data_IF_220991166281
#
_entry.id   IF_220991166281
#
_cell.length_a   1.000
_cell.length_b   1.000
_cell.length_c   1.000
_cell.angle_alpha   90.00
_cell.angle_beta   90.00
_cell.angle_gamma   90.00
#
_symmetry.space_group_name_H-M   'P 1'
#
loop_
_entity.id
_entity.type
_entity.pdbx_description
1 polymer ?
#
# COMPACT_ATOMS: atom_id res chain seq x y z
N UNK A 1 17.98 17.50 -0.25
CA UNK A 1 17.00 16.10 -0.95
C UNK A 1 17.38 15.51 -2.14
N UNK A 2 17.54 14.33 -2.15
CA UNK A 2 18.23 14.00 -3.33
C UNK A 2 18.21 12.21 -3.36
N UNK A 3 17.50 11.82 -2.68
CA UNK A 3 17.40 10.72 -2.47
C UNK A 3 15.45 9.86 -2.92
N UNK A 4 14.85 11.10 -2.93
CA UNK A 4 13.38 10.22 -3.47
C UNK A 4 13.18 9.84 -5.32
N UNK A 5 14.49 10.11 -5.81
CA UNK A 5 14.66 9.86 -7.37
C UNK A 5 14.47 8.41 -7.51
N UNK A 6 15.40 7.38 -6.72
CA UNK A 6 15.63 6.09 -6.77
C UNK A 6 14.56 4.74 -6.41
N UNK A 7 13.94 5.16 -5.99
CA UNK A 7 12.93 4.25 -5.53
C UNK A 7 11.20 4.59 -6.07
N UNK A 8 10.40 3.93 -7.01
CA UNK A 8 9.14 3.43 -7.40
C UNK A 8 9.06 4.20 -8.83
N UNK A 9 9.57 5.43 -8.96
CA UNK A 9 9.06 6.00 -10.32
C UNK A 9 9.04 6.06 -11.84
N UNK A 10 10.39 5.09 -11.53
CA UNK A 10 11.16 4.84 -13.76
C UNK A 10 10.59 3.44 -13.98
N UNK A 11 9.47 2.78 -13.23
CA UNK A 11 9.00 1.61 -14.32
C UNK A 11 7.44 1.12 -14.17
N UNK A 12 6.88 1.76 -13.71
CA UNK A 12 5.42 1.43 -13.73
C UNK A 12 5.04 0.65 -15.14
N UNK A 13 5.04 -0.64 -14.92
CA UNK A 13 5.02 -1.63 -16.14
C UNK A 13 3.63 -1.42 -16.87
N UNK A 14 2.58 -1.09 -15.59
CA UNK A 14 0.79 -1.42 -15.70
C UNK A 14 0.01 -0.81 -14.74
N UNK A 15 -0.72 -0.09 -15.35
CA UNK A 15 -1.69 0.21 -14.50
C UNK A 15 -3.05 -0.07 -15.07
N UNK A 16 -3.83 -0.53 -14.07
CA UNK A 16 -5.41 -1.31 -14.08
C UNK A 16 -6.32 -1.49 -13.26
N UNK A 17 -7.43 -1.13 -13.62
CA UNK A 17 -8.78 -1.88 -12.33
C UNK A 17 -9.03 -3.00 -11.84
N UNK A 18 -8.75 -3.08 -10.89
CA UNK A 18 -9.04 -4.95 -10.38
C UNK A 18 -10.75 -5.09 -11.00
N UNK A 19 -10.41 -6.17 -11.47
CA UNK A 19 -12.22 -6.95 -11.34
C UNK A 19 -12.85 -7.20 -10.10
N UNK A 20 -14.22 -7.21 -10.25
CA UNK A 20 -14.75 -7.23 -8.46
C UNK A 20 -14.42 -8.39 -8.37
N UNK A 21 -14.01 -9.30 -8.67
CA UNK A 21 -14.22 -11.03 -7.71
C UNK A 21 -12.87 -10.32 -7.04
N UNK A 22 -11.32 -9.85 -7.77
CA UNK A 22 -10.21 -9.78 -7.04
C UNK A 22 -10.08 -8.73 -6.09
N UNK A 23 -10.91 -7.74 -6.64
CA UNK A 23 -10.81 -6.68 -5.89
C UNK A 23 -11.87 -6.53 -4.35
N UNK A 24 -12.73 -8.22 -4.32
CA UNK A 24 -13.48 -8.43 -2.95
C UNK A 24 -12.35 -9.71 -2.54
N UNK A 25 -11.39 -10.15 -3.15
CA UNK A 25 -10.00 -11.21 -2.56
C UNK A 25 -9.32 -10.34 -1.69
N UNK A 26 -8.82 -9.15 -2.25
CA UNK A 26 -7.79 -8.13 -1.97
C UNK A 26 -8.53 -7.35 -0.23
N UNK A 27 -9.80 -7.03 -0.75
CA UNK A 27 -10.71 -6.41 0.56
C UNK A 27 -10.58 -7.23 1.94
N UNK A 28 -10.66 -8.53 1.39
CA UNK A 28 -10.90 -10.27 2.40
C UNK A 28 -9.73 -9.92 3.18
N UNK A 29 -8.46 -10.35 2.04
CA UNK A 29 -7.26 -10.06 2.66
C UNK A 29 -6.86 -9.42 3.70
N UNK A 30 -7.01 -8.19 3.15
CA UNK A 30 -6.15 -6.56 3.86
C UNK A 30 -7.50 -7.04 5.29
N UNK A 31 -8.81 -7.48 5.40
CA UNK A 31 -9.83 -7.26 6.25
C UNK A 31 -9.07 -8.12 7.42
N UNK A 32 -8.24 -9.74 7.03
CA UNK A 32 -7.99 -10.12 7.79
C UNK A 32 -6.54 -10.12 8.56
N UNK A 33 -5.83 -9.01 7.80
CA UNK A 33 -4.48 -8.95 8.49
C UNK A 33 -4.47 -7.49 9.11
N UNK A 34 -5.37 -6.72 9.01
CA UNK A 34 -5.34 -4.92 9.32
C UNK A 34 -6.65 -4.54 10.23
N UNK A 35 -7.89 -5.79 10.03
CA UNK A 35 -9.32 -5.44 10.01
C UNK A 35 -9.98 -5.12 8.85
N UNK A 36 -11.51 -4.63 9.23
CA UNK A 36 -12.67 -3.51 8.67
C UNK A 36 -13.09 -2.93 8.86
N UNK A 37 -12.58 -1.70 8.53
CA UNK A 37 -12.92 -0.35 8.44
C UNK A 37 -12.33 0.62 7.57
N UNK A 38 -11.18 0.71 6.69
CA UNK A 38 -10.21 1.44 6.17
C UNK A 38 -11.48 2.16 4.64
N UNK A 39 -12.09 1.44 3.71
CA UNK A 39 -12.21 1.56 2.38
C UNK A 39 -13.29 1.87 1.88
N UNK A 40 -14.67 1.59 2.62
CA UNK A 40 -16.10 1.97 2.49
C UNK A 40 -16.58 0.62 1.79
N UNK A 41 -17.95 1.15 1.33
CA UNK A 41 -18.78 -0.40 0.81
C UNK A 41 -17.74 -0.49 -0.30
N UNK A 42 -17.97 0.30 -1.38
CA UNK A 42 -17.52 -0.39 -2.82
C UNK A 42 -16.31 0.61 -3.42
N UNK A 43 -15.06 0.32 -2.69
CA UNK A 43 -13.66 1.22 -3.14
C UNK A 43 -13.71 0.95 -4.85
N UNK A 44 -13.21 1.87 -5.13
CA UNK A 44 -12.63 1.54 -7.09
C UNK A 44 -10.95 1.47 -6.61
N UNK A 45 -10.57 0.26 -6.97
CA UNK A 45 -8.94 -0.42 -6.77
C UNK A 45 -8.22 -0.41 -8.16
N UNK A 46 -7.30 0.04 -8.32
CA UNK A 46 -6.39 0.21 -9.07
C UNK A 46 -4.97 -0.28 -8.67
N UNK A 47 -4.51 -1.42 -9.28
CA UNK A 47 -2.85 -1.34 -9.39
C UNK A 47 -2.14 -1.01 -10.46
N UNK A 48 -1.02 -0.98 -9.63
CA UNK A 48 0.26 -0.50 -10.35
C UNK A 48 1.43 -1.82 -10.21
N UNK A 49 1.97 -2.38 -11.27
CA UNK A 49 2.96 -3.35 -11.09
C UNK A 49 3.65 -2.75 -11.25
N UNK A 50 5.02 -2.91 -10.50
CA UNK A 50 6.73 -2.75 -10.71
C UNK A 50 7.22 -3.30 -10.13
N UNK A 51 8.54 -3.44 -10.39
CA UNK A 51 9.64 -4.24 -10.46
C UNK A 51 9.82 -5.14 -9.44
N UNK A 52 9.68 -4.33 -7.75
CA UNK A 52 9.45 -5.34 -6.92
C UNK A 52 7.92 -5.23 -6.30
N UNK A 53 6.96 -5.45 -7.25
CA UNK A 53 5.85 -5.81 -6.81
C UNK A 53 4.93 -4.95 -7.37
N UNK A 54 3.67 -5.13 -6.37
CA UNK A 54 2.32 -4.17 -7.04
C UNK A 54 1.72 -3.01 -5.82
N UNK A 55 1.49 -1.56 -6.31
CA UNK A 55 1.20 -0.85 -5.38
C UNK A 55 -0.59 -0.93 -5.22
N UNK A 56 -1.26 -1.06 -4.90
CA UNK A 56 -2.95 -1.24 -4.31
C UNK A 56 -3.49 0.41 -4.29
N UNK A 57 -4.01 0.98 -5.32
CA UNK A 57 -4.68 2.44 -5.17
C UNK A 57 -5.75 2.79 -5.19
N UNK A 58 -6.57 2.74 -4.32
CA UNK A 58 -8.19 2.78 -3.42
C UNK A 58 -8.21 4.64 -3.38
N UNK A 59 -9.29 4.83 -4.81
CA UNK A 59 -9.97 5.93 -5.34
C UNK A 59 -9.00 6.87 -5.17
N UNK A 60 -7.86 6.41 -6.01
CA UNK A 60 -7.30 7.18 -6.79
C UNK A 60 -5.71 7.32 -5.68
N UNK A 61 -5.66 7.50 -4.23
CA UNK A 61 -4.38 7.16 -3.28
C UNK A 61 -3.77 5.87 -3.50
N UNK A 62 -2.44 5.75 -3.35
CA UNK A 62 -1.59 4.69 -2.47
C UNK A 62 -2.24 4.13 -1.35
N UNK A 63 -2.61 2.68 -1.45
CA UNK A 63 -3.17 2.36 -0.16
C UNK A 63 -2.33 1.45 0.76
N UNK A 64 -1.62 0.56 -0.25
CA UNK A 64 -1.12 -0.80 0.34
C UNK A 64 -0.27 -0.83 -0.72
N UNK A 65 0.74 -1.71 -0.24
CA UNK A 65 2.36 -2.27 -1.11
C UNK A 65 1.76 -4.31 -0.99
N UNK A 66 2.33 -4.36 -2.25
CA UNK A 66 2.50 -6.08 -1.93
C UNK A 66 4.45 -6.21 -2.40
N UNK A 67 5.14 -6.40 -1.66
CA UNK A 67 6.58 -6.62 -1.83
C UNK A 67 6.90 -7.93 -1.39
N UNK A 68 7.96 -8.76 -2.16
CA UNK A 68 7.94 -9.95 -1.53
C UNK A 68 7.46 -10.88 -0.86
N UNK A 69 6.32 -11.18 -1.22
CA UNK A 69 5.15 -11.44 -0.63
C UNK A 69 4.00 -11.22 0.27
N UNK A 70 4.37 -10.07 0.78
CA UNK A 70 4.01 -9.44 1.63
C UNK A 70 3.05 -8.39 1.79
N UNK A 71 1.87 -8.27 1.96
CA UNK A 71 0.96 -7.09 1.92
C UNK A 71 1.42 -6.07 2.69
N UNK A 72 1.61 -4.72 2.74
CA UNK A 72 1.89 -3.63 3.71
C UNK A 72 1.07 -2.50 3.33
N UNK A 73 0.58 -1.36 4.50
CA UNK A 73 0.45 -0.39 3.99
C UNK A 73 1.47 0.42 3.09
N UNK A 74 1.04 1.36 2.72
CA UNK A 74 1.19 2.42 1.89
C UNK A 74 1.72 3.64 2.92
N UNK A 75 3.52 4.23 3.08
CA UNK A 75 3.49 5.11 4.25
C UNK A 75 2.80 6.28 4.28
N UNK A 76 1.89 6.63 3.24
CA UNK A 76 0.80 7.81 3.10
C UNK A 76 -0.58 7.35 3.58
N UNK A 77 -0.97 6.30 3.92
CA UNK A 77 -1.99 5.83 4.38
C UNK A 77 -2.28 5.73 6.20
N UNK A 78 -2.18 6.89 6.38
CA UNK A 78 -2.26 7.29 7.99
C UNK A 78 -3.59 6.63 8.52
N UNK A 79 -4.76 6.12 8.26
CA UNK A 79 -6.04 5.73 8.77
C UNK A 79 -5.39 4.38 9.04
N UNK A 80 -4.57 4.02 8.04
CA UNK A 80 -4.42 2.74 8.64
C UNK A 80 -2.88 2.51 9.47
N UNK A 81 -1.89 3.58 9.61
CA UNK A 81 -0.69 3.45 10.40
C UNK A 81 -1.12 3.56 11.37
N UNK A 82 -1.92 4.63 11.63
CA UNK A 82 -2.29 5.21 13.13
C UNK A 82 -2.37 3.91 14.46
N UNK A 83 -3.14 2.89 13.79
CA UNK A 83 -3.41 1.92 14.57
C UNK A 83 -2.99 0.75 14.49
N UNK A 84 -1.75 0.32 14.15
CA UNK A 84 -0.68 -0.23 14.07
C UNK A 84 0.29 -0.08 14.75
N UNK A 85 1.11 -1.37 15.54
CA UNK A 85 1.59 -1.69 17.00
C UNK A 85 2.85 -0.94 16.02
N UNK A 86 3.80 0.46 16.81
CA UNK A 86 4.84 0.99 16.75
C UNK A 86 6.03 0.80 17.20
N UNK A 87 7.38 1.29 16.37
CA UNK A 87 8.70 0.60 16.80
C UNK A 87 8.89 2.32 17.22
N UNK A 88 9.38 2.61 18.57
CA UNK A 88 9.98 3.94 18.83
C UNK A 88 11.11 3.89 18.61
N UNK A 89 12.12 4.56 18.08
CA UNK A 89 13.36 4.60 17.95
C UNK A 89 14.24 5.87 18.39
N UNK A 90 15.86 5.32 18.78
CA UNK A 90 15.99 6.70 19.58
C UNK A 90 16.51 7.92 18.14
N UNK A 91 16.58 9.04 18.47
CA UNK A 91 16.72 10.58 17.31
C UNK A 91 18.08 9.83 16.35
N UNK A 92 18.95 9.31 16.92
CA UNK A 92 20.51 8.60 16.54
C UNK A 92 19.81 8.04 15.56
N UNK A 93 18.61 7.25 15.32
CA UNK A 93 17.94 6.08 13.79
C UNK A 93 17.49 6.43 13.02
N UNK A 94 17.11 8.06 13.19
CA UNK A 94 16.55 8.38 12.08
C UNK A 94 17.39 8.53 10.66
N UNK A 95 18.69 8.81 10.53
CA UNK A 95 19.01 9.56 9.33
C UNK A 95 20.06 8.12 9.33
N UNK A 96 19.41 7.10 9.07
CA UNK A 96 20.23 5.51 8.69
C UNK A 96 19.12 5.02 7.93
#
# INVERSE_FOLDING_TARGET
>A
MRYAKHYFMDSVKRRFFLKEKDAKSLLREISEIFGDTFFGAKPKIEVAEVPRGEIFIVNGRPALIRCEGSLMPALTFEELISDLPKVIVDMGAIPY
#
